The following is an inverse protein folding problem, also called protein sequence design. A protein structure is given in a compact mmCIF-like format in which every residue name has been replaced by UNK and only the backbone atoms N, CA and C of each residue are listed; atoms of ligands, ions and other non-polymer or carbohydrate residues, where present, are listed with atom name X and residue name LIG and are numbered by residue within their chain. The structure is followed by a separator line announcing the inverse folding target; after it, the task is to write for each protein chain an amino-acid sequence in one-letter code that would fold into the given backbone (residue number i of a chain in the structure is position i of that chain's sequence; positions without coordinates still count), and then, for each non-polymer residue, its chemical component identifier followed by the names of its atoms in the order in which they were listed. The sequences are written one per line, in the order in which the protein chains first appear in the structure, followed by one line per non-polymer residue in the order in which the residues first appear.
data_IF_374578661202
#
_entry.id   IF_374578661202
#
_cell.length_a   1.000
_cell.length_b   1.000
_cell.length_c   1.000
_cell.angle_alpha   90.00
_cell.angle_beta   90.00
_cell.angle_gamma   90.00
#
_symmetry.space_group_name_H-M   'P 1'
#
loop_
_entity.id
_entity.type
_entity.pdbx_description
1 polymer ?
#
# COMPACT_ATOMS: atom_id res chain seq x y z
N UNK A 1 -31.29 38.27 2.42
CA UNK A 1 -29.75 37.26 2.38
C UNK A 1 -29.17 38.01 0.93
N UNK A 2 -28.03 38.80 0.77
CA UNK A 2 -27.31 39.12 -0.34
C UNK A 2 -27.43 37.94 -1.53
N UNK A 3 -27.52 37.51 -3.06
CA UNK A 3 -27.11 36.03 -3.69
C UNK A 3 -26.04 35.59 -3.49
N UNK A 4 -24.57 36.67 -3.06
CA UNK A 4 -23.11 36.06 -2.65
C UNK A 4 -22.88 35.27 -1.60
N UNK A 5 -23.90 35.97 -0.47
CA UNK A 5 -23.81 35.14 0.72
C UNK A 5 -24.61 34.02 1.04
N UNK A 6 -25.64 33.91 0.36
CA UNK A 6 -26.51 32.56 0.42
C UNK A 6 -25.42 31.35 -0.51
N UNK A 7 -24.82 31.43 -1.29
CA UNK A 7 -23.43 30.90 -2.40
C UNK A 7 -22.40 30.78 -1.42
N UNK A 8 -22.02 31.22 -0.28
CA UNK A 8 -20.39 31.54 0.29
C UNK A 8 -21.59 30.40 1.60
N UNK A 9 -22.38 30.68 2.28
CA UNK A 9 -23.11 29.42 3.58
C UNK A 9 -23.71 27.97 2.72
N UNK A 10 -24.00 28.33 1.36
CA UNK A 10 -24.02 26.94 1.14
C UNK A 10 -22.98 26.20 1.12
N UNK A 11 -22.28 26.76 0.20
CA UNK A 11 -20.62 26.10 0.02
C UNK A 11 -19.76 25.88 1.56
N UNK A 12 -20.23 26.34 2.53
CA UNK A 12 -19.65 26.48 3.92
C UNK A 12 -20.34 24.88 4.40
N UNK A 13 -21.85 25.12 4.55
CA UNK A 13 -22.41 23.72 5.00
C UNK A 13 -21.83 22.80 3.77
N UNK A 14 -22.18 22.58 2.87
CA UNK A 14 -22.11 21.16 1.90
C UNK A 14 -20.41 21.06 1.83
N UNK A 15 -19.80 21.18 1.61
CA UNK A 15 -18.16 21.21 1.08
C UNK A 15 -17.42 21.38 2.60
N UNK A 16 -17.21 22.83 3.52
CA UNK A 16 -16.04 22.77 4.04
C UNK A 16 -16.44 21.90 5.31
N UNK A 17 -17.87 22.10 6.22
CA UNK A 17 -18.03 21.26 7.48
C UNK A 17 -18.05 19.96 7.63
N UNK A 18 -18.20 19.27 5.87
CA UNK A 18 -18.33 17.52 5.81
C UNK A 18 -16.78 17.55 5.82
N UNK A 19 -16.02 18.25 5.33
CA UNK A 19 -14.63 17.64 4.88
C UNK A 19 -13.85 18.34 6.19
N UNK A 20 -14.10 19.22 7.49
CA UNK A 20 -13.63 19.41 8.45
C UNK A 20 -14.03 18.22 9.28
N UNK A 21 -15.44 18.03 9.14
CA UNK A 21 -15.59 16.68 9.86
C UNK A 21 -15.11 15.73 9.82
N UNK A 22 -14.55 14.83 8.25
CA UNK A 22 -13.94 13.76 8.30
C UNK A 22 -12.80 13.95 8.34
N UNK A 23 -11.50 15.59 8.26
CA UNK A 23 -10.79 15.74 8.72
C UNK A 23 -10.09 15.34 10.24
N UNK A 24 -11.52 15.94 11.20
CA UNK A 24 -10.89 15.82 12.37
C UNK A 24 -11.28 14.34 13.22
N UNK A 25 -12.37 13.80 12.30
CA UNK A 25 -12.70 12.04 12.70
C UNK A 25 -11.55 11.10 12.07
N UNK A 26 -10.85 11.55 11.69
CA UNK A 26 -9.75 10.89 11.18
C UNK A 26 -8.89 11.04 11.85
N UNK A 27 -8.12 12.71 11.59
CA UNK A 27 -6.86 13.46 12.27
C UNK A 27 -6.78 12.84 14.22
N UNK A 28 -8.35 13.07 14.63
CA UNK A 28 -8.36 13.01 16.34
C UNK A 28 -7.58 11.32 16.81
N UNK A 29 -8.00 10.47 16.06
CA UNK A 29 -7.52 9.52 16.33
C UNK A 29 -5.96 9.09 16.37
N UNK A 30 -5.14 9.68 15.12
CA UNK A 30 -3.86 9.93 14.61
C UNK A 30 -3.02 10.87 15.54
N UNK A 31 -3.95 11.72 16.26
CA UNK A 31 -3.05 12.81 16.69
C UNK A 31 -3.07 11.98 18.19
N UNK A 32 -4.09 11.52 18.72
CA UNK A 32 -4.29 10.81 20.09
C UNK A 32 -3.05 9.70 20.02
N UNK A 33 -2.79 8.94 18.86
CA UNK A 33 -1.55 8.13 18.92
C UNK A 33 -0.57 8.36 19.04
N UNK A 34 0.07 9.51 18.29
CA UNK A 34 1.04 10.27 18.30
C UNK A 34 1.84 10.80 19.63
N UNK A 35 0.52 11.63 20.40
CA UNK A 35 0.48 12.00 21.73
C UNK A 35 0.81 10.33 22.74
N UNK A 36 0.15 9.75 22.73
CA UNK A 36 0.78 8.34 23.81
C UNK A 36 1.71 7.65 23.20
N UNK A 37 2.48 7.79 22.18
CA UNK A 37 3.61 7.47 21.97
C UNK A 37 5.02 8.18 22.40
N UNK A 38 4.65 9.67 22.59
CA UNK A 38 5.47 10.19 23.69
C UNK A 38 5.28 10.37 25.41
N UNK A 39 4.18 9.02 25.57
CA UNK A 39 4.01 9.14 26.94
C UNK A 39 4.71 8.39 27.51
N UNK A 40 5.03 8.39 29.10
CA UNK A 40 5.63 6.79 29.89
C UNK A 40 4.67 6.15 29.91
N UNK A 41 5.21 5.06 29.81
CA UNK A 41 4.10 3.50 29.53
C UNK A 41 3.49 3.00 31.56
N UNK A 42 3.77 3.51 32.32
CA UNK A 42 3.31 3.91 33.72
C UNK A 42 2.41 4.67 33.97
N UNK A 43 2.09 6.12 33.61
CA UNK A 43 0.98 6.69 32.73
C UNK A 43 -0.34 6.54 32.53
N UNK A 44 0.03 5.64 31.48
CA UNK A 44 -1.54 4.88 30.89
C UNK A 44 -2.44 3.95 31.68
N UNK A 45 -1.71 3.24 32.43
CA UNK A 45 -2.53 2.24 33.32
C UNK A 45 -2.88 2.99 34.53
N UNK A 46 -2.33 4.41 34.64
CA UNK A 46 -3.36 5.51 35.39
C UNK A 46 -5.03 5.64 35.35
N UNK A 47 -5.22 5.13 34.00
CA UNK A 47 -6.38 6.39 33.34
C UNK A 47 -6.30 7.56 33.67
N UNK A 48 -5.75 8.38 33.32
CA UNK A 48 -5.76 9.79 33.62
C UNK A 48 -5.90 10.11 31.74
N UNK A 49 -7.12 10.55 31.57
CA UNK A 49 -6.84 11.68 30.35
C UNK A 49 -6.16 12.55 29.80
N UNK A 50 -5.20 12.73 29.28
CA UNK A 50 -4.30 13.60 29.48
C UNK A 50 -4.12 13.86 27.59
N UNK A 51 -4.51 14.69 26.96
CA UNK A 51 -4.11 15.01 25.92
C UNK A 51 -2.76 15.09 25.04
N UNK A 52 -2.38 16.53 25.87
CA UNK A 52 -0.66 16.54 26.31
C UNK A 52 0.59 15.47 26.74
N UNK A 53 1.23 14.32 26.66
CA UNK A 53 2.13 14.17 28.00
C UNK A 53 2.89 14.91 28.63
N UNK A 54 2.94 14.65 29.82
CA UNK A 54 3.71 15.56 31.07
C UNK A 54 4.12 13.94 31.81
N UNK A 55 5.55 13.45 31.71
CA UNK A 55 6.36 14.28 31.02
C UNK A 55 6.43 13.80 29.22
N UNK A 56 6.78 14.75 28.92
CA UNK A 56 7.37 14.19 26.96
C UNK A 56 8.46 13.29 27.27
N UNK A 57 8.49 11.81 26.74
CA UNK A 57 9.57 11.10 26.33
C UNK A 57 9.84 10.38 25.01
N UNK A 58 10.87 10.36 24.67
CA UNK A 58 11.29 9.65 23.37
C UNK A 58 11.61 8.07 23.93
N UNK A 59 11.46 7.55 24.73
CA UNK A 59 12.11 6.21 25.30
C UNK A 59 10.86 5.02 24.61
N UNK A 60 9.86 5.17 24.34
CA UNK A 60 8.82 4.47 23.72
C UNK A 60 10.27 3.88 22.00
N UNK A 61 9.97 5.27 21.38
CA UNK A 61 10.73 5.05 20.20
C UNK A 61 11.85 4.43 20.13
N UNK A 62 13.35 4.59 21.39
CA UNK A 62 14.43 3.77 21.82
C UNK A 62 13.99 2.67 21.75
N UNK A 63 13.26 2.44 22.56
CA UNK A 63 12.81 1.05 23.23
C UNK A 63 12.24 -0.16 22.08
N UNK A 64 11.40 0.37 21.15
CA UNK A 64 10.60 -0.34 20.48
C UNK A 64 11.54 -0.79 19.04
N UNK A 65 12.42 0.38 18.74
CA UNK A 65 13.34 0.58 17.93
C UNK A 65 14.68 -0.80 17.72
N UNK A 66 15.12 -0.43 19.22
CA UNK A 66 16.45 -1.17 19.95
C UNK A 66 16.27 -2.47 20.76
N UNK A 67 15.47 -2.55 21.80
CA UNK A 67 14.91 -3.52 22.16
C UNK A 67 13.74 -4.50 21.64
N UNK A 68 12.92 -3.98 21.41
CA UNK A 68 11.97 -4.35 20.47
C UNK A 68 12.04 -5.28 18.88
N UNK A 69 13.62 -4.94 18.72
CA UNK A 69 14.41 -4.90 17.24
C UNK A 69 13.28 -4.23 15.46
N UNK A 70 12.29 -3.41 16.15
CA UNK A 70 11.44 -2.84 15.20
C UNK A 70 12.34 -2.08 13.98
N UNK A 71 13.98 -2.02 14.17
CA UNK A 71 14.52 -1.79 12.76
C UNK A 71 15.44 -2.87 11.78
N UNK A 72 14.65 -4.08 12.92
CA UNK A 72 15.48 -5.16 11.81
C UNK A 72 13.73 -5.64 11.09
N UNK A 73 13.19 -5.60 12.08
CA UNK A 73 11.74 -5.61 11.29
C UNK A 73 11.19 -4.52 10.23
N UNK A 74 11.13 -3.59 10.32
CA UNK A 74 11.32 -2.45 9.36
C UNK A 74 12.19 -2.81 8.15
N UNK A 75 13.19 -2.94 8.29
CA UNK A 75 14.14 -3.60 6.90
C UNK A 75 13.65 -4.96 5.89
N UNK A 76 13.33 -5.59 6.91
CA UNK A 76 12.46 -6.58 6.32
C UNK A 76 11.14 -6.78 5.84
N UNK A 77 10.53 -5.50 5.94
CA UNK A 77 9.17 -5.24 5.48
C UNK A 77 9.44 -4.44 4.21
N UNK A 78 11.07 -3.62 4.00
CA UNK A 78 11.42 -2.78 3.03
C UNK A 78 12.23 -3.47 1.81
N UNK A 79 12.56 -5.02 2.37
CA UNK A 79 13.10 -6.03 1.43
C UNK A 79 11.56 -6.79 0.64
N UNK A 80 11.00 -7.14 1.57
CA UNK A 80 9.63 -7.85 0.72
C UNK A 80 8.64 -6.91 0.05
N UNK A 81 8.52 -5.46 0.74
CA UNK A 81 7.50 -4.39 0.20
C UNK A 81 8.16 -4.26 -1.64
N UNK A 82 9.13 -3.51 -1.54
CA UNK A 82 10.35 -3.00 -2.06
C UNK A 82 10.79 -4.35 -3.53
N UNK A 83 11.07 -5.55 -2.68
CA UNK A 83 11.64 -6.79 -3.69
C UNK A 83 10.08 -7.40 -4.49
N UNK A 84 9.01 -7.23 -3.95
CA UNK A 84 7.65 -7.68 -4.37
C UNK A 84 7.12 -6.56 -5.55
N UNK A 85 6.83 -5.44 -4.85
CA UNK A 85 6.71 -4.24 -5.78
C UNK A 85 7.32 -4.03 -6.95
N UNK A 86 8.57 -4.00 -7.24
CA UNK A 86 9.07 -4.11 -8.22
C UNK A 86 8.93 -5.22 -9.63
N UNK A 87 9.51 -6.42 -8.99
CA UNK A 87 8.34 -7.39 -10.17
C UNK A 87 6.94 -7.10 -10.06
N UNK A 88 5.91 -6.88 -9.01
CA UNK A 88 4.66 -6.72 -9.83
C UNK A 88 4.83 -5.31 -10.74
N UNK A 89 5.58 -4.11 -10.26
CA UNK A 89 5.30 -3.25 -11.55
C UNK A 89 5.59 -3.51 -12.86
N UNK A 90 7.11 -4.44 -12.89
CA UNK A 90 7.24 -4.84 -14.03
C UNK A 90 6.39 -5.92 -14.74
N UNK A 91 5.95 -6.95 -14.26
CA UNK A 91 5.18 -7.86 -14.80
C UNK A 91 3.89 -6.87 -15.09
N UNK A 92 3.19 -6.29 -14.52
CA UNK A 92 2.10 -5.99 -14.45
C UNK A 92 2.29 -5.09 -15.72
N UNK A 93 3.14 -3.99 -16.31
CA UNK A 93 3.18 -3.46 -17.25
C UNK A 93 2.87 -4.27 -18.73
N UNK A 94 3.78 -4.76 -18.39
CA UNK A 94 3.46 -6.20 -19.75
C UNK A 94 2.36 -6.89 -19.87
N UNK A 95 1.70 -7.15 -18.60
CA UNK A 95 0.74 -7.79 -18.58
C UNK A 95 -0.46 -6.59 -19.31
N UNK A 96 -0.53 -5.49 -18.12
CA UNK A 96 -1.47 -4.66 -18.65
C UNK A 96 -1.06 -4.45 -20.37
N UNK A 97 -0.14 -3.72 -21.05
CA UNK A 97 0.57 -4.24 -22.17
C UNK A 97 -0.41 -4.95 -23.43
N UNK A 98 -0.21 -6.39 -22.90
CA UNK A 98 -0.47 -7.54 -23.89
C UNK A 98 -2.03 -7.61 -23.91
N UNK A 99 -3.05 -7.77 -22.45
CA UNK A 99 -4.18 -7.08 -22.07
C UNK A 99 -4.76 -6.42 -22.93
N UNK A 100 -4.39 -4.67 -23.07
CA UNK A 100 -5.13 -4.01 -23.84
C UNK A 100 -4.49 -4.03 -25.16
N UNK A 101 -3.78 -4.40 -25.77
CA UNK A 101 -3.46 -4.09 -27.45
C UNK A 101 -3.31 -5.11 -28.21
N UNK A 102 -3.24 -6.16 -27.37
CA UNK A 102 -3.08 -7.74 -28.47
C UNK A 102 -4.79 -8.48 -28.26
N UNK A 103 -5.12 -9.03 -29.31
CA UNK A 103 -6.43 -9.86 -29.35
C UNK A 103 -5.71 -11.48 -29.66
N UNK A 104 -6.39 -12.13 -28.59
CA UNK A 104 -5.82 -13.22 -28.60
C UNK A 104 -6.85 -14.38 -28.06
N UNK A 105 -6.93 -15.72 -28.91
CA UNK A 105 -8.22 -16.66 -28.07
C UNK A 105 -8.23 -16.65 -26.59
N UNK A 106 -8.98 -17.14 -25.88
CA UNK A 106 -8.88 -16.75 -24.56
C UNK A 106 -8.52 -15.97 -23.97
N UNK A 107 -8.19 -15.00 -24.48
CA UNK A 107 -8.10 -13.06 -23.31
C UNK A 107 -9.37 -12.80 -22.41
N UNK A 108 -10.62 -13.30 -22.69
CA UNK A 108 -11.94 -13.21 -21.93
C UNK A 108 -11.33 -14.34 -20.93
N UNK A 109 -11.20 -15.36 -20.84
CA UNK A 109 -11.59 -16.17 -20.03
C UNK A 109 -10.17 -16.21 -18.97
N UNK A 110 -8.95 -15.62 -19.62
CA UNK A 110 -8.41 -15.02 -19.29
C UNK A 110 -8.08 -14.14 -17.88
N UNK A 111 -8.81 -13.31 -18.13
CA UNK A 111 -9.23 -12.23 -17.35
C UNK A 111 -10.41 -12.33 -16.14
N UNK A 112 -11.31 -12.89 -16.88
CA UNK A 112 -12.09 -13.80 -15.31
C UNK A 112 -11.59 -14.76 -14.22
N UNK A 113 -10.33 -15.64 -15.34
CA UNK A 113 -9.48 -16.52 -14.05
C UNK A 113 -8.81 -15.36 -13.32
N UNK A 114 -7.95 -14.12 -13.39
CA UNK A 114 -7.32 -13.16 -12.70
C UNK A 114 -8.35 -12.39 -11.96
N UNK A 115 -9.56 -12.48 -11.97
CA UNK A 115 -10.11 -11.76 -11.45
C UNK A 115 -11.12 -12.90 -10.34
N UNK A 116 -11.18 -14.03 -10.64
CA UNK A 116 -11.71 -15.32 -9.81
C UNK A 116 -10.94 -15.57 -8.77
N UNK A 117 -9.22 -14.92 -8.61
CA UNK A 117 -8.63 -14.96 -8.04
C UNK A 117 -8.39 -13.94 -6.13
N UNK A 118 -9.34 -13.01 -7.07
CA UNK A 118 -8.74 -11.99 -6.21
C UNK A 118 -10.41 -12.35 -5.33
N UNK A 119 -11.66 -13.18 -5.30
CA UNK A 119 -12.56 -13.30 -5.19
C UNK A 119 -12.54 -14.18 -4.09
N UNK A 120 -11.52 -15.00 -3.66
CA UNK A 120 -11.27 -16.32 -2.85
C UNK A 120 -10.68 -15.33 -1.64
N UNK A 121 -11.04 -15.28 -0.55
CA UNK A 121 -10.49 -14.82 0.90
C UNK A 121 -9.34 -15.84 1.31
N UNK A 122 -8.25 -15.16 1.38
CA UNK A 122 -6.78 -15.57 1.68
C UNK A 122 -7.03 -16.26 2.75
N UNK A 123 -7.75 -16.62 3.95
CA UNK A 123 -7.60 -17.12 4.83
C UNK A 123 -7.98 -18.55 4.71
N UNK A 124 -8.71 -18.96 3.67
CA UNK A 124 -8.96 -20.14 3.41
C UNK A 124 -8.17 -21.02 2.67
N UNK A 125 -7.19 -20.15 1.98
CA UNK A 125 -5.99 -20.88 1.57
C UNK A 125 -5.22 -21.09 2.16
N UNK A 126 -4.86 -20.82 3.48
CA UNK A 126 -3.25 -20.81 4.36
C UNK A 126 -3.16 -21.89 3.84
N UNK A 127 -3.80 -22.77 4.51
CA UNK A 127 -3.47 -24.37 5.26
C UNK A 127 -2.70 -24.98 3.94
N UNK A 128 -3.39 -24.83 2.64
CA UNK A 128 -2.57 -25.15 1.16
C UNK A 128 -1.50 -24.65 1.19
N UNK A 129 -1.15 -23.03 1.20
CA UNK A 129 -0.02 -22.39 1.01
C UNK A 129 0.80 -22.57 1.95
N UNK A 130 0.81 -23.02 3.35
CA UNK A 130 1.73 -22.68 4.06
C UNK A 130 2.15 -24.52 3.41
N UNK A 131 1.43 -25.60 3.24
CA UNK A 131 1.88 -26.70 2.98
C UNK A 131 2.92 -26.59 1.52
N UNK A 132 2.23 -26.23 0.87
CA UNK A 132 3.30 -26.10 -0.70
C UNK A 132 4.75 -25.48 -0.26
N UNK A 133 4.86 -24.48 0.31
CA UNK A 133 5.67 -23.45 0.81
C UNK A 133 6.81 -24.41 1.55
N UNK A 134 6.43 -25.22 2.46
CA UNK A 134 7.12 -25.92 3.52
C UNK A 134 7.67 -27.00 2.36
N UNK A 135 6.63 -27.83 1.04
CA UNK A 135 7.70 -28.81 -0.17
C UNK A 135 8.28 -28.21 -0.83
N UNK A 136 8.27 -26.48 -0.97
CA UNK A 136 8.86 -25.67 -2.06
C UNK A 136 10.74 -25.39 -0.72
N UNK A 137 10.68 -25.43 0.03
CA UNK A 137 11.40 -25.25 0.90
C UNK A 137 11.34 -23.56 1.26
N UNK A 138 10.65 -22.78 0.68
CA UNK A 138 10.55 -21.64 0.90
C UNK A 138 9.27 -21.04 1.98
N UNK A 139 9.30 -22.02 2.95
CA UNK A 139 9.10 -21.39 4.78
C UNK A 139 9.75 -20.94 5.30
N UNK A 140 9.47 -19.75 6.43
CA UNK A 140 10.26 -19.42 7.13
C UNK A 140 11.14 -18.46 5.99
N UNK A 141 11.03 -17.60 5.08
CA UNK A 141 11.95 -17.30 4.05
C UNK A 141 11.62 -16.02 3.43
N UNK A 142 11.79 -14.67 3.83
CA UNK A 142 11.57 -13.42 2.76
C UNK A 142 11.25 -13.29 1.79
N UNK A 143 12.27 -14.18 0.67
CA UNK A 143 12.04 -14.40 -0.47
C UNK A 143 10.59 -15.35 -0.54
N UNK A 144 10.45 -16.29 -0.25
CA UNK A 144 9.22 -17.30 -0.02
C UNK A 144 8.07 -16.21 0.39
N UNK A 145 7.55 -15.02 1.45
CA UNK A 145 6.83 -14.08 1.14
C UNK A 145 7.10 -12.84 0.02
N UNK A 146 7.86 -12.55 -0.11
CA UNK A 146 7.66 -12.00 -1.68
C UNK A 146 7.20 -12.48 -2.76
N UNK A 147 7.66 -13.91 -2.94
CA UNK A 147 6.73 -14.37 -3.79
C UNK A 147 5.30 -14.90 -3.62
N UNK A 148 4.82 -14.71 -2.42
CA UNK A 148 3.53 -14.40 -2.07
C UNK A 148 3.20 -13.38 -2.65
N UNK A 149 3.41 -11.86 -2.09
CA UNK A 149 3.32 -11.08 -2.33
C UNK A 149 2.92 -10.91 -3.87
N UNK A 150 4.21 -10.89 -4.96
CA UNK A 150 3.68 -11.26 -6.42
C UNK A 150 2.80 -12.04 -6.91
N UNK A 151 2.43 -13.50 -6.31
CA UNK A 151 1.36 -14.15 -7.06
C UNK A 151 0.38 -13.85 -6.54
N UNK A 152 -0.06 -13.20 -5.09
CA UNK A 152 -1.00 -12.48 -4.93
C UNK A 152 -1.66 -11.23 -5.26
N UNK A 153 -0.42 -10.18 -5.86
CA UNK A 153 -0.73 -8.93 -6.08
C UNK A 153 -1.06 -8.69 -7.58
N UNK A 154 -0.17 -9.62 -8.13
CA UNK A 154 0.14 -9.70 -9.67
C UNK A 154 -1.57 -9.36 -11.13
N UNK A 155 -2.32 -10.47 -10.15
CA UNK A 155 -3.60 -10.46 -11.14
C UNK A 155 -4.10 -9.05 -11.19
N UNK A 156 -4.67 -8.11 -10.06
CA UNK A 156 -5.31 -7.00 -9.75
C UNK A 156 -4.28 -5.91 -10.55
N UNK A 157 -3.03 -5.86 -9.72
CA UNK A 157 -2.29 -4.94 -10.67
C UNK A 157 -2.26 -5.08 -12.32
N UNK A 158 -1.86 -6.19 -12.63
CA UNK A 158 -2.15 -6.04 -14.19
C UNK A 158 -3.82 -5.82 -14.72
N UNK A 159 -5.00 -6.13 -14.53
CA UNK A 159 -5.91 -5.40 -14.55
C UNK A 159 -6.35 -4.15 -14.50
N UNK A 160 -5.54 -3.47 -13.70
CA UNK A 160 -5.32 -2.08 -13.17
C UNK A 160 -4.68 -1.39 -14.47
N UNK A 161 -3.44 -1.65 -14.44
CA UNK A 161 -2.31 -1.35 -15.27
C UNK A 161 -3.13 -1.94 -16.96
N UNK A 162 -3.84 -2.92 -17.49
CA UNK A 162 -4.41 -2.60 -18.67
C UNK A 162 -5.33 -2.06 -18.65
N UNK A 163 -6.25 -1.37 -17.60
CA UNK A 163 -7.27 -0.13 -17.71
C UNK A 163 -6.47 1.22 -18.43
N UNK A 164 -5.48 1.64 -17.28
CA UNK A 164 -4.63 2.94 -17.72
C UNK A 164 -4.01 2.71 -19.34
N UNK A 165 -3.38 1.57 -19.95
CA UNK A 165 -3.16 1.71 -21.55
C UNK A 165 -4.20 1.75 -22.07
N UNK A 166 -5.26 0.69 -21.76
CA UNK A 166 -6.50 1.03 -22.70
C UNK A 166 -7.39 2.79 -22.92
N UNK A 167 -6.85 3.58 -21.70
CA UNK A 167 -7.18 5.21 -22.09
C UNK A 167 -6.60 5.80 -22.99
N UNK A 168 -5.28 4.56 -23.42
CA UNK A 168 -4.08 5.58 -24.76
C UNK A 168 -4.64 5.03 -26.18
N UNK A 169 -4.72 6.21 -27.20
CA UNK A 169 -5.08 5.45 -28.53
C UNK A 169 -4.43 4.71 -28.90
N UNK A 170 -4.44 4.16 -29.82
CA UNK A 170 -3.52 2.85 -30.54
C UNK A 170 -3.23 3.28 -31.24
N UNK A 171 -3.26 4.47 -32.28
CA UNK A 171 -2.53 5.02 -33.10
C UNK A 171 -0.83 5.73 -32.88
N UNK A 172 -1.04 5.75 -31.21
CA UNK A 172 0.39 6.30 -30.34
C UNK A 172 1.59 5.30 -31.03
N UNK A 173 0.74 3.72 -30.46
CA UNK A 173 2.05 2.80 -30.66
C UNK A 173 1.88 2.57 -31.99
N UNK A 174 1.13 2.71 -33.17
CA UNK A 174 1.27 2.44 -34.66
C UNK A 174 2.28 3.80 -34.86
N UNK A 175 2.20 4.53 -34.74
CA UNK A 175 2.74 5.79 -35.11
C UNK A 175 4.55 5.23 -34.63
N UNK A 176 4.45 5.02 -33.30
CA UNK A 176 6.01 5.00 -32.82
C UNK A 176 6.70 3.28 -33.69
N UNK A 177 6.05 2.64 -34.10
CA UNK A 177 6.31 1.46 -34.96
C UNK A 177 6.76 1.88 -36.40
N UNK A 178 5.56 3.03 -37.05
CA UNK A 178 6.42 3.26 -38.08
C UNK A 178 7.41 4.35 -38.10
N UNK A 179 8.07 4.56 -37.00
CA UNK A 179 8.95 5.65 -36.55
C UNK A 179 10.77 4.32 -36.23
N UNK A 180 10.20 3.27 -36.33
CA UNK A 180 11.08 2.05 -36.12
C UNK A 180 11.60 1.45 -34.63
N UNK A 181 10.37 2.25 -33.78
CA UNK A 181 10.82 1.54 -32.70
C UNK A 181 9.67 -0.12 -32.64
N UNK A 182 10.92 -1.04 -31.57
CA UNK A 182 10.59 -2.20 -31.48
C UNK A 182 9.28 -2.35 -30.51
N UNK A 183 9.09 -3.58 -30.20
CA UNK A 183 7.99 -3.62 -29.27
C UNK A 183 8.50 -3.25 -27.52
N UNK A 184 9.49 -3.78 -26.99
CA UNK A 184 10.27 -2.97 -26.24
C UNK A 184 10.66 -1.23 -26.07
N UNK A 185 10.64 -0.43 -26.95
CA UNK A 185 11.02 0.42 -26.97
C UNK A 185 9.58 0.98 -27.12
N UNK A 186 8.40 0.71 -27.64
CA UNK A 186 7.16 1.38 -27.53
C UNK A 186 7.05 0.94 -25.90
N UNK A 187 6.77 0.23 -25.54
CA UNK A 187 6.79 0.16 -23.84
C UNK A 187 7.38 0.84 -23.08
N UNK A 188 8.58 1.07 -23.42
CA UNK A 188 9.36 2.09 -21.95
C UNK A 188 9.23 3.51 -22.53
N UNK A 189 9.87 3.70 -24.04
CA UNK A 189 9.80 4.94 -24.32
C UNK A 189 8.70 6.12 -24.60
N UNK A 190 8.08 5.29 -24.89
CA UNK A 190 5.97 5.69 -25.25
C UNK A 190 5.13 5.28 -24.32
N UNK A 191 4.69 4.36 -23.95
CA UNK A 191 3.57 3.93 -23.13
C UNK A 191 4.15 3.79 -21.63
N UNK A 192 5.01 3.56 -20.88
CA UNK A 192 5.53 3.93 -20.03
C UNK A 192 5.42 5.46 -19.43
N UNK A 193 6.15 6.18 -20.47
CA UNK A 193 5.83 7.53 -20.26
C UNK A 193 4.20 8.31 -19.88
N UNK A 194 3.61 7.80 -21.32
CA UNK A 194 2.22 8.38 -21.49
C UNK A 194 1.18 7.93 -20.04
N UNK A 195 1.64 6.74 -19.52
CA UNK A 195 0.97 6.07 -18.46
C UNK A 195 1.61 6.67 -17.14
N UNK A 196 2.24 7.31 -17.09
CA UNK A 196 3.03 7.59 -15.88
C UNK A 196 2.10 7.26 -14.60
N UNK A 197 1.19 8.46 -14.69
CA UNK A 197 0.59 8.59 -13.62
C UNK A 197 -0.47 7.44 -12.86
N UNK A 198 -0.91 6.37 -13.93
CA UNK A 198 -1.35 5.24 -13.51
C UNK A 198 -0.64 3.86 -13.55
N UNK A 199 0.59 4.38 -13.47
CA UNK A 199 1.85 3.27 -13.57
C UNK A 199 2.27 3.57 -11.77
N UNK A 200 2.15 4.91 -11.71
CA UNK A 200 2.82 5.08 -9.99
C UNK A 200 1.49 4.84 -9.54
N UNK A 201 0.05 4.58 -9.58
CA UNK A 201 -0.84 4.13 -9.02
C UNK A 201 -0.67 2.81 -8.58
N UNK A 202 -0.56 2.09 -9.94
CA UNK A 202 -0.15 0.91 -9.39
C UNK A 202 0.41 0.45 -8.31
N UNK A 203 1.99 1.05 -8.31
CA UNK A 203 3.37 0.81 -7.65
C UNK A 203 3.13 1.09 -5.95
N UNK A 204 2.08 2.56 -6.17
CA UNK A 204 1.69 2.63 -4.53
C UNK A 204 0.53 1.69 -4.04
N UNK A 205 -0.25 1.41 -5.10
CA UNK A 205 -1.25 0.34 -4.44
C UNK A 205 -0.47 -1.04 -3.57
N UNK A 206 0.34 -1.57 -4.86
CA UNK A 206 1.23 -2.82 -4.76
C UNK A 206 2.15 -2.52 -3.59
N UNK A 207 2.70 -1.44 -3.19
CA UNK A 207 3.25 -0.97 -2.25
C UNK A 207 2.18 -0.87 -0.89
N UNK A 208 1.67 -0.66 -0.60
CA UNK A 208 0.65 -0.83 0.64
C UNK A 208 0.14 -1.84 0.97
N UNK A 209 -0.14 -2.53 -0.22
CA UNK A 209 -0.55 -3.93 0.05
C UNK A 209 0.48 -5.39 0.71
N UNK A 210 1.95 -4.86 0.03
CA UNK A 210 3.11 -5.92 0.23
C UNK A 210 3.50 -5.24 1.81
N UNK A 211 3.17 -3.95 2.19
CA UNK A 211 3.79 -3.17 3.46
C UNK A 211 2.99 -3.82 4.32
N UNK A 212 1.42 -3.33 4.81
CA UNK A 212 0.52 -3.60 5.36
C UNK A 212 -0.08 -5.70 5.41
N UNK A 213 0.75 -6.49 4.71
CA UNK A 213 0.70 -7.90 4.84
C UNK A 213 1.46 -8.25 6.24
N UNK A 214 0.15 -8.87 6.76
CA UNK A 214 0.40 -9.39 8.20
C UNK A 214 -0.13 -11.05 8.07
N UNK A 215 -1.06 -11.38 7.67
CA UNK A 215 -1.76 -13.05 7.74
C UNK A 215 -0.33 -13.87 6.80
N UNK A 216 0.17 -13.74 5.68
CA UNK A 216 0.90 -14.72 5.15
C UNK A 216 2.21 -14.80 6.20
N UNK A 217 2.62 -13.49 6.01
CA UNK A 217 3.95 -13.24 7.31
C UNK A 217 3.78 -14.00 8.49
N UNK A 218 2.47 -13.73 8.96
CA UNK A 218 2.37 -14.15 10.33
C UNK A 218 2.54 -16.02 10.38
N UNK A 219 1.90 -16.56 9.60
CA UNK A 219 1.65 -18.30 9.03
C UNK A 219 2.36 -18.70 8.63
N UNK A 220 4.07 -17.87 7.95
CA UNK A 220 5.09 -18.53 7.34
C UNK A 220 6.26 -18.37 7.99
N UNK A 221 6.39 -17.39 8.59
CA UNK A 221 7.73 -16.85 9.31
C UNK A 221 7.57 -17.29 10.94
N UNK A 222 8.50 -18.34 10.93
CA UNK A 222 8.61 -18.92 12.81
C UNK A 222 10.21 -18.00 13.00
N UNK A 223 10.79 -17.78 12.67
CA UNK A 223 12.44 -17.15 13.12
C UNK A 223 11.62 -15.38 13.14
N UNK A 224 12.15 -14.97 14.60
CA UNK A 224 11.80 -13.46 14.64
C UNK A 224 12.90 -12.60 13.92
N UNK A 225 13.92 -12.95 13.57
CA UNK A 225 14.63 -12.07 12.97
C UNK A 225 14.28 -12.37 11.66
N UNK A 226 12.87 -12.83 10.66
CA UNK A 226 12.50 -12.46 9.39
C UNK A 226 11.30 -12.10 9.49
N UNK A 227 10.63 -11.18 10.67
CA UNK A 227 9.59 -10.69 10.63
C UNK A 227 9.45 -9.46 9.97
N UNK A 228 8.47 -8.93 9.29
CA UNK A 228 7.78 -7.54 8.86
C UNK A 228 7.72 -7.08 9.88
N UNK A 229 7.78 -5.38 9.68
CA UNK A 229 7.13 -5.00 10.83
C UNK A 229 5.72 -5.16 11.26
N UNK A 230 4.47 -5.52 10.21
CA UNK A 230 3.08 -6.21 10.32
C UNK A 230 3.04 -6.60 11.54
N UNK A 231 4.20 -7.90 11.52
CA UNK A 231 4.27 -8.98 12.47
C UNK A 231 5.00 -8.62 13.82
N UNK A 232 5.68 -7.61 13.76
CA UNK A 232 6.22 -7.62 14.90
C UNK A 232 6.04 -6.71 15.32
N UNK A 233 4.53 -5.77 15.22
CA UNK A 233 4.11 -4.79 16.07
C UNK A 233 2.73 -5.52 16.89
N UNK A 234 2.43 -7.26 16.44
CA UNK A 234 1.81 -8.02 17.27
C UNK A 234 2.36 -8.08 18.25
N UNK A 235 3.69 -8.27 18.08
CA UNK A 235 4.38 -8.77 19.84
C UNK A 235 4.55 -8.15 20.96
N UNK A 236 4.34 -6.57 20.28
CA UNK A 236 4.19 -5.80 21.47
C UNK A 236 2.83 -5.58 22.06
N UNK A 237 1.69 -6.48 21.81
CA UNK A 237 0.59 -6.79 22.56
C UNK A 237 1.02 -8.09 23.19
N UNK A 238 0.75 -8.12 24.76
CA UNK A 238 0.98 -8.90 25.34
C UNK A 238 -0.30 -10.10 25.75
N UNK A 239 -0.11 -11.00 25.68
CA UNK A 239 -1.44 -11.75 26.27
C UNK A 239 -1.97 -11.36 27.96
N UNK A 240 -1.19 -10.78 28.95
CA UNK A 240 -1.71 -9.73 29.70
C UNK A 240 -2.18 -8.60 30.02
N UNK A 241 -0.71 -7.65 29.56
CA UNK A 241 -0.69 -6.36 29.35
C UNK A 241 0.01 -6.05 28.33
N UNK A 242 -0.52 -5.35 27.45
CA UNK A 242 -0.20 -4.34 26.45
C UNK A 242 0.43 -2.95 26.75
N UNK A 243 1.80 -2.51 26.48
CA UNK A 243 2.41 -1.35 26.62
C UNK A 243 2.03 -0.30 25.03
N UNK A 244 0.58 -0.09 25.45
CA UNK A 244 0.36 0.73 24.46
C UNK A 244 1.14 2.34 24.46
N UNK A 245 1.99 2.60 24.80
CA UNK A 245 2.99 3.42 24.23
C UNK A 245 3.72 3.11 23.57
N UNK A 246 4.42 2.05 24.10
CA UNK A 246 5.14 1.40 22.49
C UNK A 246 4.64 1.11 21.55
N UNK A 247 3.31 0.40 21.72
CA UNK A 247 2.75 0.20 20.47
C UNK A 247 2.61 1.28 19.58
N UNK A 248 1.90 2.24 20.18
CA UNK A 248 1.96 3.56 19.66
C UNK A 248 3.19 4.18 19.11
N UNK A 249 4.11 4.64 19.34
CA UNK A 249 5.34 4.82 18.88
C UNK A 249 5.81 3.48 17.88
N UNK A 250 5.69 2.25 18.11
CA UNK A 250 5.83 1.32 16.72
C UNK A 250 5.24 1.78 15.23
N UNK A 251 4.05 1.68 15.71
CA UNK A 251 2.80 2.42 14.94
C UNK A 251 2.97 3.43 13.97
N UNK A 252 3.57 4.84 14.34
CA UNK A 252 4.42 5.71 14.29
C UNK A 252 5.09 5.58 13.24
N UNK A 253 6.19 5.18 13.72
CA UNK A 253 7.57 4.01 13.18
C UNK A 253 6.86 4.15 11.91
N UNK A 254 5.98 2.41 11.49
CA UNK A 254 5.32 1.82 10.40
C UNK A 254 4.98 2.77 9.58
N UNK A 255 4.11 3.69 9.93
CA UNK A 255 3.51 5.25 8.88
C UNK A 255 4.61 5.76 8.30
N UNK A 256 5.67 5.67 8.85
CA UNK A 256 6.51 6.72 7.83
C UNK A 256 6.23 6.53 6.15
N UNK A 257 6.58 4.99 6.54
CA UNK A 257 7.07 4.85 4.39
C UNK A 257 5.84 4.92 3.53
N UNK A 258 4.38 4.51 4.24
CA UNK A 258 3.05 4.84 3.44
C UNK A 258 2.92 6.08 3.16
N UNK A 259 3.06 7.30 4.52
CA UNK A 259 2.88 8.61 4.38
C UNK A 259 3.98 9.30 3.19
N UNK A 260 5.15 8.60 3.19
CA UNK A 260 6.05 9.54 2.33
C UNK A 260 5.84 9.25 0.87
N UNK A 261 5.29 7.62 0.48
CA UNK A 261 4.73 7.47 -0.82
C UNK A 261 3.33 8.29 -1.21
N UNK A 262 2.66 8.06 -0.07
CA UNK A 262 1.43 8.95 -0.72
C UNK A 262 1.46 10.11 -1.24
N UNK A 263 2.50 11.33 0.01
CA UNK A 263 2.56 12.53 -0.54
C UNK A 263 3.78 12.43 -1.78
N UNK A 264 4.54 11.52 -1.89
CA UNK A 264 5.08 11.63 -3.35
C UNK A 264 4.17 11.60 -4.47
N UNK A 265 3.14 10.13 -4.36
CA UNK A 265 2.46 9.87 -5.66
C UNK A 265 0.93 10.84 -5.36
N UNK A 266 0.62 11.72 -4.56
CA UNK A 266 -0.68 12.50 -4.54
C UNK A 266 -0.71 14.01 -6.22
N UNK A 267 0.34 14.11 -5.97
CA UNK A 267 0.60 15.03 -7.29
C UNK A 267 0.76 14.46 -8.45
N UNK A 268 0.89 13.30 -8.36
CA UNK A 268 0.61 12.56 -10.18
C UNK A 268 -0.62 12.17 -9.89
N UNK A 269 -1.33 12.38 -9.09
CA UNK A 269 -2.75 11.50 -8.81
C UNK A 269 -3.78 12.39 -9.43
N UNK A 270 -3.97 13.85 -8.95
CA UNK A 270 -4.65 14.94 -9.39
C UNK A 270 -3.75 15.59 -10.93
N UNK A 271 -3.08 15.40 -11.41
CA UNK A 271 -2.76 15.65 -12.21
C UNK A 271 -3.39 14.99 -14.01
N UNK A 272 -3.36 13.50 -13.14
CA UNK A 272 -4.07 12.72 -14.15
C UNK A 272 -5.78 12.80 -14.11
N UNK A 273 -6.47 13.27 -13.00
CA UNK A 273 -7.91 13.87 -12.94
C UNK A 273 -7.85 15.01 -13.75
N UNK A 274 -7.05 15.80 -13.80
CA UNK A 274 -7.11 17.27 -14.23
C UNK A 274 -7.51 16.96 -15.98
N UNK A 275 -6.63 16.04 -16.57
CA UNK A 275 -6.44 15.79 -17.95
C UNK A 275 -7.60 14.84 -18.62
N UNK A 276 -8.71 13.62 -17.55
CA UNK A 276 -9.79 13.72 -17.64
C UNK A 276 -11.08 14.12 -18.07
N UNK A 277 -11.11 15.36 -17.18
CA UNK A 277 -11.65 16.29 -17.07
C UNK A 277 -12.33 17.18 -17.97
N UNK A 278 -11.40 17.50 -18.67
CA UNK A 278 -11.17 18.49 -19.97
C UNK A 278 -11.72 17.88 -21.41
N UNK A 279 -12.70 16.84 -21.15
CA UNK A 279 -13.21 15.86 -22.28
C UNK A 279 -14.35 15.64 -22.16
N UNK A 280 -15.15 16.84 -21.48
CA UNK A 280 -16.67 16.73 -21.33
C UNK A 280 -17.11 18.17 -21.51
#
# INVERSE_FOLDING_TARGET
MKPKTKKKLIRVLTLYLPMTFFLLFIGIPLLWALSLSFREGSSVIKGEFQFLPDPITIANYVYVWTRNRLNRYFVNSMITSFGSVFVIGFLALFNGYAMSRFAFKGKRIFMVILLMTQMIPLIFNMSSIFLMMVKLKLANSLFGICLLHIASGLPYNSLMMKSFIGGIPREIDEAAAIDGCNRAQIIFKVILPAVRPGFTTVIAYAFITCWNEYLLSYTLLTDAKKFPVSVGLKYLVGEYSTDYSALAAGCIIALIPPILLFAYVQKHLVSGMNAGAVKG
#
